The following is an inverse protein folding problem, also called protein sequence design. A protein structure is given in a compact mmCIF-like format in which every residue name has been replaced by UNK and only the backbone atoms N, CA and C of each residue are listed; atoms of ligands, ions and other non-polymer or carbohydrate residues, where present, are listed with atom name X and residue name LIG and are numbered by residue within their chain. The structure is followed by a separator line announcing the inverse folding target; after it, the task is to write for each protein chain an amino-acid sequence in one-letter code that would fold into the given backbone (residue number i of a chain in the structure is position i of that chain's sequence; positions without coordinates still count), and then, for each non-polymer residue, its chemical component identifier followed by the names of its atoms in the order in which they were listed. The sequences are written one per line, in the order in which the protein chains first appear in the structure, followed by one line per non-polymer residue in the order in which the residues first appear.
data_IF_022701294228
#
_entry.id   IF_022701294228
#
_cell.length_a   1.000
_cell.length_b   1.000
_cell.length_c   1.000
_cell.angle_alpha   90.00
_cell.angle_beta   90.00
_cell.angle_gamma   90.00
#
_symmetry.space_group_name_H-M   'P 1'
#
loop_
_entity.id
_entity.type
_entity.pdbx_description
1 polymer ?
#
# COMPACT_ATOMS: atom_id res chain seq x y z
N UNK A 1 13.43 9.03 -4.48
CA UNK A 1 12.91 7.46 -3.86
C UNK A 1 11.09 7.85 -4.82
N UNK A 2 10.70 7.46 -5.27
CA UNK A 2 9.54 7.80 -5.98
C UNK A 2 8.04 6.99 -5.07
N UNK A 3 6.94 7.73 -5.34
CA UNK A 3 6.08 6.82 -4.04
C UNK A 3 5.99 5.60 -4.66
N UNK A 4 5.95 5.12 -6.10
CA UNK A 4 5.72 3.78 -5.67
C UNK A 4 6.94 2.83 -5.12
N UNK A 5 8.15 3.46 -5.13
CA UNK A 5 9.28 2.87 -4.91
C UNK A 5 9.18 2.76 -3.30
N UNK A 6 8.69 4.10 -3.01
CA UNK A 6 8.48 4.00 -1.53
C UNK A 6 7.60 2.89 -0.08
N UNK A 7 6.38 2.79 -1.63
CA UNK A 7 5.43 1.92 -0.89
C UNK A 7 5.94 0.43 -1.09
N UNK A 8 6.37 0.13 -1.99
CA UNK A 8 6.62 -1.33 -2.06
C UNK A 8 7.94 -1.53 -1.36
N UNK A 9 8.98 -0.57 -1.30
CA UNK A 9 9.87 -0.97 0.18
C UNK A 9 9.32 -0.85 1.26
N UNK A 10 8.75 -0.31 1.58
CA UNK A 10 7.66 0.09 3.02
C UNK A 10 6.91 -1.42 3.34
N UNK A 11 6.44 -1.78 2.01
CA UNK A 11 6.22 -3.45 2.57
C UNK A 11 6.61 -4.52 2.52
N UNK A 12 8.19 -4.41 1.26
CA UNK A 12 9.09 -5.31 1.66
C UNK A 12 9.96 -5.58 3.04
N UNK A 13 10.14 -3.91 3.61
CA UNK A 13 10.75 -4.00 4.83
C UNK A 13 9.59 -4.23 6.33
N UNK A 14 9.01 -4.41 5.97
CA UNK A 14 7.93 -5.60 7.29
C UNK A 14 7.60 -6.88 6.25
N UNK A 15 8.29 -7.70 5.49
CA UNK A 15 8.18 -9.04 5.00
C UNK A 15 6.61 -9.29 4.88
N UNK A 16 6.42 -7.70 3.45
CA UNK A 16 5.07 -8.51 3.32
C UNK A 16 5.53 -9.31 1.87
N UNK A 17 4.55 -10.22 1.34
CA UNK A 17 4.81 -11.41 0.49
C UNK A 17 3.53 -11.05 -0.77
N UNK A 18 4.44 -11.67 -1.65
CA UNK A 18 3.98 -11.54 -3.25
C UNK A 18 3.56 -9.85 -3.48
N UNK A 19 4.74 -9.50 -2.99
CA UNK A 19 4.21 -7.69 -3.47
C UNK A 19 4.23 -7.91 -5.45
N UNK A 20 3.09 -7.13 -5.72
CA UNK A 20 2.74 -6.83 -6.76
C UNK A 20 2.01 -5.45 -7.83
N UNK A 21 3.01 -4.85 -8.29
CA UNK A 21 2.77 -3.51 -9.01
C UNK A 21 1.94 -3.62 -9.92
N UNK A 22 0.84 -3.35 -10.66
CA UNK A 22 0.10 -3.41 -12.10
C UNK A 22 0.24 -1.92 -12.39
N UNK A 23 0.18 -2.01 -13.69
CA UNK A 23 -0.15 -0.68 -14.49
C UNK A 23 -1.55 -0.96 -14.76
N UNK A 24 -1.93 0.88 -14.29
CA UNK A 24 -3.57 0.52 -14.93
C UNK A 24 -3.68 1.89 -15.56
N UNK A 25 -2.86 2.42 -16.34
CA UNK A 25 -3.31 3.98 -17.31
C UNK A 25 -4.09 3.57 -18.04
N UNK A 26 -4.50 2.57 -18.72
CA UNK A 26 -5.30 1.47 -19.61
C UNK A 26 -6.64 1.31 -19.03
N UNK A 27 -6.73 0.80 -18.10
CA UNK A 27 -7.70 0.19 -17.59
C UNK A 27 -8.36 1.22 -16.03
N UNK A 28 -7.70 1.99 -15.83
CA UNK A 28 -8.43 3.01 -15.05
C UNK A 28 -8.49 4.29 -15.39
N UNK A 29 -9.19 5.36 -15.08
CA UNK A 29 -9.06 6.91 -15.41
C UNK A 29 -8.86 7.29 -13.71
N UNK A 30 -9.09 6.66 -12.76
CA UNK A 30 -9.09 7.27 -11.47
C UNK A 30 -7.64 6.71 -10.40
N UNK A 31 -6.44 5.88 -10.98
CA UNK A 31 -5.41 5.73 -10.58
C UNK A 31 -4.25 5.03 -11.96
N UNK A 32 -3.04 5.40 -11.45
CA UNK A 32 -1.88 4.99 -12.48
C UNK A 32 -1.78 3.68 -12.32
N UNK A 33 -1.81 3.37 -10.99
CA UNK A 33 -0.67 1.75 -10.66
C UNK A 33 -1.82 1.74 -8.95
N UNK A 34 -2.36 -0.08 -9.52
CA UNK A 34 -2.40 -1.33 -8.41
C UNK A 34 -1.60 -1.89 -7.66
N UNK A 35 -1.13 -1.64 -6.33
CA UNK A 35 -0.27 -2.53 -5.73
C UNK A 35 -1.01 -3.65 -4.78
N UNK A 36 -0.54 -4.52 -5.02
CA UNK A 36 -1.27 -6.03 -4.28
C UNK A 36 0.03 -6.57 -3.31
N UNK A 37 -0.17 -6.85 -2.57
CA UNK A 37 0.70 -7.92 -1.16
C UNK A 37 -0.38 -8.84 -0.42
N UNK A 38 0.56 -9.56 0.35
CA UNK A 38 -0.07 -10.65 1.63
C UNK A 38 0.37 -10.20 2.61
N UNK A 39 -0.17 -10.11 3.95
CA UNK A 39 0.41 -10.13 5.06
C UNK A 39 -0.41 -11.76 5.74
N UNK A 40 0.66 -12.27 6.57
CA UNK A 40 0.23 -13.77 6.96
C UNK A 40 -0.71 -13.42 7.93
N UNK A 41 -1.15 -12.32 8.61
CA UNK A 41 -1.81 -12.07 9.92
C UNK A 41 -2.21 -10.44 10.42
N UNK A 42 -2.96 -10.21 10.58
CA UNK A 42 -3.79 -9.13 11.22
C UNK A 42 -2.68 -7.82 11.51
N UNK A 43 -1.39 -8.71 12.40
CA UNK A 43 -0.29 -7.82 12.85
C UNK A 43 0.67 -6.88 12.20
N UNK A 44 0.75 -8.03 11.05
CA UNK A 44 1.93 -7.70 10.41
C UNK A 44 1.08 -6.75 9.00
N UNK A 45 0.06 -7.28 8.92
CA UNK A 45 -0.47 -6.22 7.80
C UNK A 45 -0.93 -4.48 8.66
N UNK A 46 -1.22 -4.73 9.98
CA UNK A 46 -0.49 -3.23 10.52
C UNK A 46 0.62 -2.69 10.57
N UNK A 47 1.79 -3.61 11.09
CA UNK A 47 2.66 -3.43 10.97
C UNK A 47 3.41 -2.60 9.24
N UNK A 48 2.59 -3.46 8.77
CA UNK A 48 2.84 -2.95 6.95
C UNK A 48 2.46 -1.55 6.84
N UNK A 49 1.27 -1.45 7.11
CA UNK A 49 0.40 -0.42 7.47
C UNK A 49 0.83 1.08 7.96
N UNK A 50 1.69 0.75 8.91
CA UNK A 50 2.24 1.92 9.61
C UNK A 50 3.23 2.30 8.77
N UNK A 51 4.21 1.25 8.37
CA UNK A 51 5.35 1.64 7.69
C UNK A 51 5.31 2.30 6.69
N UNK A 52 4.45 1.93 5.55
CA UNK A 52 3.76 2.79 5.05
C UNK A 52 3.62 4.12 4.90
N UNK A 53 2.43 4.14 6.44
CA UNK A 53 2.45 5.39 6.53
C UNK A 53 3.40 6.34 7.42
N UNK A 54 4.69 5.60 7.36
CA UNK A 54 5.38 6.52 8.29
C UNK A 54 6.53 6.87 7.22
N UNK A 55 6.98 6.03 5.90
CA UNK A 55 7.59 6.46 4.68
C UNK A 55 7.13 7.12 4.02
N UNK A 56 5.97 7.29 4.00
CA UNK A 56 4.88 8.62 3.12
C UNK A 56 5.54 9.69 3.56
N UNK A 57 4.88 9.99 4.94
CA UNK A 57 5.57 10.69 5.45
C UNK A 57 6.61 11.54 5.90
N UNK A 58 7.67 10.82 5.76
CA UNK A 58 9.19 11.31 5.70
C UNK A 58 9.37 11.82 3.82
N UNK A 59 8.66 11.36 3.01
CA UNK A 59 8.95 11.60 1.77
C UNK A 59 8.03 12.76 1.33
N UNK A 60 6.96 12.92 2.12
CA UNK A 60 6.05 14.16 1.80
C UNK A 60 5.01 13.39 0.92
N UNK A 61 4.79 12.48 1.14
CA UNK A 61 3.35 11.38 0.24
C UNK A 61 2.52 11.84 0.72
N UNK A 62 1.58 12.10 0.28
CA UNK A 62 -0.11 12.40 0.67
C UNK A 62 -0.89 10.80 0.74
N UNK A 63 -1.27 10.58 1.65
CA UNK A 63 -2.60 9.53 2.26
C UNK A 63 -3.72 9.73 2.36
N UNK A 64 -4.26 9.66 1.32
CA UNK A 64 -5.98 10.57 0.99
C UNK A 64 -6.69 9.66 1.75
N UNK A 65 -6.28 8.56 2.14
CA UNK A 65 -7.61 6.84 3.23
C UNK A 65 -6.99 6.14 3.24
N UNK A 66 -7.10 5.42 4.49
CA UNK A 66 -6.99 4.12 4.95
C UNK A 66 -8.28 3.23 5.07
N UNK A 67 -8.81 2.10 4.77
CA UNK A 67 -9.79 1.73 4.80
C UNK A 67 -9.59 0.04 5.22
N UNK A 68 -10.40 -0.20 5.84
CA UNK A 68 -10.28 -2.05 6.41
C UNK A 68 -9.32 -1.98 7.61
N UNK A 69 -9.72 -0.75 8.64
CA UNK A 69 -8.96 -0.89 10.06
C UNK A 69 -9.36 -2.27 11.23
N UNK A 70 -10.50 -2.33 10.86
CA UNK A 70 -11.55 -3.27 11.84
C UNK A 70 -11.80 -4.50 11.84
N UNK A 71 -11.06 -5.45 12.48
CA UNK A 71 -11.54 -6.91 11.60
C UNK A 71 -11.64 -7.48 10.72
N UNK A 72 -11.01 -6.51 9.70
CA UNK A 72 -10.73 -7.31 8.20
C UNK A 72 -9.73 -8.02 7.92
N UNK A 73 -10.33 -9.14 6.37
CA UNK A 73 -9.15 -9.69 6.03
C UNK A 73 -8.03 -9.00 5.09
N UNK A 74 -8.62 -7.57 4.87
CA UNK A 74 -8.22 -6.74 4.06
C UNK A 74 -7.65 -5.23 4.23
N UNK A 75 -7.20 -4.54 3.85
CA UNK A 75 -6.64 -3.63 3.99
C UNK A 75 -6.43 -2.39 2.58
N UNK A 76 -6.46 -1.64 2.26
CA UNK A 76 -6.88 -0.91 1.63
C UNK A 76 -6.04 0.75 1.64
N UNK A 77 -4.64 1.15 1.43
CA UNK A 77 -4.71 2.64 1.00
C UNK A 77 -4.94 3.21 0.03
N UNK A 78 -5.29 4.37 -0.26
CA UNK A 78 -5.52 5.43 -1.41
C UNK A 78 -4.31 6.39 -1.40
N UNK A 79 -3.67 6.49 -2.60
CA UNK A 79 -2.79 7.65 -2.40
C UNK A 79 -2.54 8.72 -3.26
N UNK A 80 -3.86 8.22 -4.25
CA UNK A 80 -4.12 9.36 -5.26
C UNK A 80 -4.19 8.41 -6.70
N UNK A 81 -2.66 8.48 -7.10
CA UNK A 81 -2.13 7.79 -8.36
C UNK A 81 -1.75 6.32 -7.83
N UNK A 82 -1.94 5.92 -7.18
CA UNK A 82 -1.49 4.69 -6.53
C UNK A 82 -2.40 4.76 -5.22
N UNK A 83 -3.34 2.83 -5.31
CA UNK A 83 -4.10 2.30 -4.70
C UNK A 83 -2.97 0.71 -3.75
N UNK A 84 -3.01 0.43 -3.24
CA UNK A 84 -2.74 -0.28 -2.69
C UNK A 84 -3.34 -1.01 -1.89
N UNK A 85 -3.66 -2.65 -2.00
CA UNK A 85 -4.80 -3.29 -1.52
C UNK A 85 -4.06 -4.94 -0.95
N UNK A 86 -4.18 -5.29 0.52
CA UNK A 86 -3.61 -6.41 0.69
C UNK A 86 -4.33 -7.24 2.03
N UNK A 87 -3.92 -8.91 1.51
CA UNK A 87 -5.00 -9.89 2.39
C UNK A 87 -4.29 -10.10 3.60
#
# INVERSE_FOLDING_TARGET
MTKLECVVKAMDDKLATHIVAIDMQEASPIFDTFVLCTASNERLMQAIMQNIKDECEKNNFEIKSIEGLRNSKWLLIDLGDIVCHYF
#
